data_IF_218758197680
#
_entry.id   IF_218758197680
#
_cell.length_a   1.000
_cell.length_b   1.000
_cell.length_c   1.000
_cell.angle_alpha   90.00
_cell.angle_beta   90.00
_cell.angle_gamma   90.00
#
_symmetry.space_group_name_H-M   'P 1'
#
loop_
_entity.id
_entity.type
_entity.pdbx_description
1 polymer ?
#
# COMPACT_ATOMS: atom_id res chain seq x y z
N UNK A 1 23.40 -12.88 73.61
CA UNK A 1 24.37 -13.27 72.82
C UNK A 1 23.56 -13.22 71.36
N UNK A 2 23.35 -12.73 70.18
CA UNK A 2 24.80 -12.04 69.93
C UNK A 2 24.81 -10.93 68.94
N UNK A 3 25.46 -9.66 68.74
CA UNK A 3 25.71 -8.75 67.89
C UNK A 3 26.89 -8.68 67.47
N UNK A 4 26.60 -8.54 65.97
CA UNK A 4 27.79 -7.67 64.94
C UNK A 4 29.20 -8.33 64.66
N UNK A 5 29.20 -8.25 63.25
CA UNK A 5 29.94 -7.61 62.32
C UNK A 5 30.65 -9.16 61.70
N UNK A 6 31.08 -8.81 60.31
CA UNK A 6 32.76 -9.35 59.43
C UNK A 6 31.57 -10.12 58.18
N UNK A 7 32.17 -10.17 57.02
CA UNK A 7 32.84 -9.45 56.06
C UNK A 7 33.18 -9.99 54.46
N UNK A 8 32.93 -9.10 53.80
CA UNK A 8 33.54 -9.63 52.51
C UNK A 8 33.13 -10.51 52.07
N UNK A 9 32.03 -10.51 50.53
CA UNK A 9 32.24 -11.38 49.67
C UNK A 9 32.39 -10.69 48.47
N UNK A 10 33.64 -10.98 47.45
CA UNK A 10 34.18 -10.87 46.41
C UNK A 10 33.44 -10.76 45.37
N UNK A 11 33.50 -9.74 44.37
CA UNK A 11 32.67 -9.89 43.03
C UNK A 11 33.94 -10.41 42.31
N UNK A 12 33.56 -11.08 41.27
CA UNK A 12 34.33 -11.94 40.32
C UNK A 12 34.18 -11.30 39.21
N UNK A 13 35.64 -11.33 38.59
CA UNK A 13 35.87 -10.03 37.18
C UNK A 13 34.71 -10.30 36.25
N UNK A 14 34.55 -9.42 35.20
CA UNK A 14 33.81 -9.21 33.62
C UNK A 14 34.55 -10.37 33.18
N UNK A 15 33.90 -11.31 32.85
CA UNK A 15 33.88 -11.93 31.86
C UNK A 15 33.20 -11.63 30.91
N UNK A 16 33.61 -10.67 29.80
CA UNK A 16 33.71 -10.15 28.22
C UNK A 16 33.48 -11.24 27.65
N UNK A 17 32.04 -11.76 27.22
CA UNK A 17 31.52 -13.19 26.41
C UNK A 17 30.89 -12.13 25.00
N UNK A 18 31.37 -11.52 24.15
CA UNK A 18 30.87 -11.30 22.75
C UNK A 18 29.66 -11.27 22.68
N UNK A 19 29.25 -10.26 22.23
CA UNK A 19 28.26 -10.34 21.43
C UNK A 19 28.82 -10.38 19.67
N UNK A 20 28.43 -11.78 19.59
CA UNK A 20 28.22 -12.68 18.56
C UNK A 20 27.18 -12.18 17.45
N UNK A 21 27.97 -11.04 16.53
CA UNK A 21 27.91 -10.85 15.32
C UNK A 21 26.71 -11.22 14.64
N UNK A 22 25.77 -10.57 14.94
CA UNK A 22 24.35 -11.26 14.02
C UNK A 22 23.94 -10.71 12.41
N UNK A 23 25.63 -10.51 12.00
CA UNK A 23 25.59 -10.46 10.69
C UNK A 23 26.42 -11.67 9.36
N UNK A 24 26.34 -12.79 10.47
CA UNK A 24 26.19 -14.13 9.39
C UNK A 24 25.07 -14.82 8.91
N UNK A 25 24.55 -14.06 8.05
CA UNK A 25 23.40 -15.23 7.12
C UNK A 25 22.97 -14.05 5.76
N UNK A 26 23.82 -13.57 5.17
CA UNK A 26 23.87 -13.04 3.81
C UNK A 26 23.45 -14.54 2.88
N UNK A 27 22.33 -15.09 2.93
CA UNK A 27 22.34 -16.12 2.14
C UNK A 27 21.94 -15.33 1.14
N UNK A 28 22.99 -15.33 -0.14
CA UNK A 28 22.46 -14.27 -1.30
C UNK A 28 21.14 -15.03 -1.94
N UNK A 29 20.48 -14.11 -1.99
CA UNK A 29 18.83 -14.53 -2.23
C UNK A 29 18.38 -14.20 -3.92
N UNK A 30 19.81 -13.81 -4.61
CA UNK A 30 19.62 -12.83 -5.98
C UNK A 30 19.59 -14.13 -7.05
N UNK A 31 19.20 -15.40 -6.65
CA UNK A 31 18.63 -16.23 -7.85
C UNK A 31 17.51 -17.10 -7.51
N UNK A 32 16.01 -16.07 -6.79
CA UNK A 32 15.16 -16.23 -7.21
C UNK A 32 14.15 -15.79 -8.14
N UNK A 33 14.84 -15.99 -9.53
CA UNK A 33 14.36 -15.41 -10.58
C UNK A 33 13.08 -16.48 -11.38
N UNK A 34 13.18 -17.39 -11.06
CA UNK A 34 12.29 -18.73 -11.52
C UNK A 34 10.87 -18.61 -10.72
N UNK A 35 10.25 -17.59 -10.17
CA UNK A 35 8.98 -17.10 -10.65
C UNK A 35 8.68 -17.10 -11.53
N UNK A 36 8.06 -18.68 -12.03
CA UNK A 36 7.10 -18.94 -12.82
C UNK A 36 6.01 -18.05 -12.77
N UNK A 37 5.43 -16.99 -13.38
CA UNK A 37 4.70 -16.11 -13.24
C UNK A 37 3.71 -16.86 -13.83
N UNK A 38 2.88 -17.71 -12.98
CA UNK A 38 1.37 -17.90 -13.35
C UNK A 38 0.97 -16.92 -14.41
N UNK A 39 -0.21 -17.72 -15.08
CA UNK A 39 -0.60 -16.96 -16.27
C UNK A 39 -1.41 -15.42 -16.12
N UNK A 40 0.05 -14.96 -16.77
CA UNK A 40 -0.29 -13.51 -15.80
C UNK A 40 -2.12 -12.86 -16.72
N UNK A 41 -2.20 -12.86 -15.46
CA UNK A 41 -4.00 -12.43 -15.57
C UNK A 41 -3.95 -11.05 -16.58
N UNK A 42 -4.30 -11.40 -17.88
CA UNK A 42 -4.07 -10.33 -18.24
C UNK A 42 -5.13 -8.89 -17.93
N UNK A 43 -4.26 -8.04 -17.17
CA UNK A 43 -4.53 -6.72 -17.24
C UNK A 43 -6.01 -6.55 -17.94
N UNK A 44 -6.95 -5.73 -17.27
CA UNK A 44 -8.01 -5.45 -18.62
C UNK A 44 -7.82 -4.15 -19.51
N UNK A 45 -8.33 -4.44 -20.47
CA UNK A 45 -7.72 -3.79 -21.70
C UNK A 45 -8.22 -2.38 -21.09
N UNK A 46 -9.24 -1.82 -20.54
CA UNK A 46 -9.39 -0.35 -19.74
C UNK A 46 -8.20 0.36 -19.25
N UNK A 47 -7.07 -0.70 -18.07
CA UNK A 47 -6.49 0.04 -17.30
C UNK A 47 -5.13 -0.03 -18.29
N UNK A 48 -4.54 -1.13 -19.19
CA UNK A 48 -3.48 -0.49 -19.95
C UNK A 48 -3.96 0.47 -20.91
N UNK A 49 -4.76 0.77 -21.65
CA UNK A 49 -4.91 2.16 -21.43
C UNK A 49 -4.91 3.25 -21.30
N UNK A 50 -5.08 3.16 -20.07
CA UNK A 50 -4.52 4.59 -18.86
C UNK A 50 -3.39 4.57 -18.63
N UNK A 51 -2.56 3.54 -18.33
CA UNK A 51 -0.90 3.10 -18.66
C UNK A 51 -0.68 3.59 -19.80
N UNK A 52 -0.97 3.52 -21.20
CA UNK A 52 -0.46 3.67 -22.47
C UNK A 52 -0.70 5.35 -22.38
N UNK A 53 -1.41 6.31 -21.90
CA UNK A 53 -1.79 7.90 -21.70
C UNK A 53 -2.38 7.52 -22.63
N UNK A 54 -3.52 7.12 -22.69
CA UNK A 54 -4.74 6.91 -23.81
C UNK A 54 -5.78 7.59 -22.37
N UNK A 55 -5.94 8.84 -22.72
CA UNK A 55 -7.22 9.17 -21.91
C UNK A 55 -8.19 9.74 -22.58
N UNK A 56 -9.34 8.90 -22.42
CA UNK A 56 -10.34 9.21 -22.84
C UNK A 56 -11.18 10.92 -22.31
N UNK A 57 -11.63 11.40 -23.70
CA UNK A 57 -12.13 12.82 -23.28
C UNK A 57 -12.53 13.16 -21.83
N UNK A 58 -13.47 12.23 -21.31
CA UNK A 58 -14.25 12.30 -19.87
C UNK A 58 -13.02 12.10 -19.11
N UNK A 59 -12.21 11.02 -19.22
CA UNK A 59 -11.26 10.83 -18.16
C UNK A 59 -10.16 12.32 -17.89
N UNK A 60 -9.95 12.57 -19.15
CA UNK A 60 -9.11 14.45 -19.14
C UNK A 60 -9.63 15.52 -18.79
N UNK A 61 -11.36 15.39 -18.73
CA UNK A 61 -12.09 16.66 -17.90
C UNK A 61 -12.20 16.31 -16.56
N UNK A 62 -12.17 15.10 -16.92
CA UNK A 62 -12.34 14.61 -14.67
C UNK A 62 -10.96 15.37 -13.97
N UNK A 63 -10.08 14.91 -14.75
CA UNK A 63 -8.53 14.78 -14.05
C UNK A 63 -8.57 16.60 -13.94
N UNK A 64 -8.47 17.37 -15.09
CA UNK A 64 -8.67 18.85 -15.23
C UNK A 64 -9.68 19.43 -13.91
N UNK A 65 -10.78 18.86 -14.07
CA UNK A 65 -11.86 19.19 -12.58
C UNK A 65 -10.83 19.21 -11.66
N UNK A 66 -10.24 17.91 -10.97
CA UNK A 66 -10.11 17.74 -9.89
C UNK A 66 -8.46 18.31 -9.73
N UNK A 67 -7.88 18.69 -10.67
CA UNK A 67 -6.54 19.69 -10.65
C UNK A 67 -7.40 21.24 -10.23
N UNK A 68 -8.50 21.29 -11.18
CA UNK A 68 -8.75 23.00 -10.68
C UNK A 68 -8.78 22.88 -8.86
N UNK A 69 -9.83 21.66 -8.79
CA UNK A 69 -10.58 21.97 -7.29
C UNK A 69 -9.06 21.86 -6.41
N UNK A 70 -7.95 21.01 -6.13
CA UNK A 70 -6.68 20.58 -5.42
C UNK A 70 -6.17 22.21 -5.45
N UNK A 71 -5.85 22.58 -6.47
CA UNK A 71 -5.26 24.61 -6.37
C UNK A 71 -6.45 25.25 -6.04
N UNK A 72 -7.63 25.31 -6.26
CA UNK A 72 -8.35 26.17 -5.45
C UNK A 72 -7.99 26.15 -3.63
N UNK A 73 -8.30 24.86 -3.29
CA UNK A 73 -8.75 24.12 -1.81
C UNK A 73 -7.21 24.26 -0.63
N UNK A 74 -6.35 24.37 -1.95
CA UNK A 74 -4.43 24.11 -1.27
C UNK A 74 -4.73 22.42 -0.87
N UNK A 75 -5.80 21.43 -1.20
CA UNK A 75 -5.73 20.26 -1.11
C UNK A 75 -5.40 19.31 -1.86
N UNK A 76 -3.78 18.74 -1.40
CA UNK A 76 -3.30 17.74 -2.41
C UNK A 76 -4.20 16.73 -2.61
N UNK A 77 -5.21 16.29 -1.41
CA UNK A 77 -5.64 14.82 -1.19
C UNK A 77 -7.25 14.86 -1.03
N UNK A 78 -7.70 15.52 -1.54
CA UNK A 78 -9.26 15.59 -1.83
C UNK A 78 -10.16 14.24 -0.55
N UNK A 79 -11.04 13.84 -0.01
CA UNK A 79 -11.66 13.44 0.30
C UNK A 79 -12.43 12.36 -0.81
N UNK A 80 -12.93 11.09 -0.51
CA UNK A 80 -14.01 10.39 -1.48
C UNK A 80 -15.01 11.58 -1.51
N UNK A 81 -15.73 12.51 -0.51
CA UNK A 81 -16.81 13.14 -0.36
C UNK A 81 -17.22 14.36 -1.28
N UNK A 82 -15.35 15.13 -1.54
CA UNK A 82 -15.41 16.15 -2.37
C UNK A 82 -15.30 15.98 -3.65
N UNK A 83 -14.35 14.40 -3.81
CA UNK A 83 -14.58 13.89 -4.92
C UNK A 83 -16.05 13.86 -5.97
N UNK A 84 -16.67 13.39 -4.63
CA UNK A 84 -18.07 13.30 -5.58
C UNK A 84 -18.84 14.41 -5.88
N UNK A 85 -18.40 15.43 -5.35
CA UNK A 85 -18.86 16.82 -5.61
C UNK A 85 -18.02 17.34 -6.71
N UNK A 86 -17.19 17.23 -6.95
CA UNK A 86 -16.66 17.61 -8.22
C UNK A 86 -16.70 16.81 -9.34
N UNK A 87 -17.50 15.50 -9.29
CA UNK A 87 -17.98 14.57 -10.40
C UNK A 87 -19.66 15.48 -10.67
N UNK A 88 -20.30 15.39 -9.22
CA UNK A 88 -21.54 16.28 -9.23
C UNK A 88 -21.36 17.90 -10.03
N UNK A 89 -20.50 18.39 -10.49
CA UNK A 89 -20.06 20.00 -10.56
C UNK A 89 -19.90 20.05 -12.31
N UNK A 90 -19.49 18.73 -12.65
CA UNK A 90 -19.37 18.35 -13.65
C UNK A 90 -20.63 17.93 -14.71
N UNK A 91 -21.85 17.88 -13.56
CA UNK A 91 -22.61 17.32 -14.51
C UNK A 91 -23.28 16.11 -14.15
N UNK A 92 -22.29 15.14 -14.04
CA UNK A 92 -22.63 13.81 -13.71
C UNK A 92 -23.93 13.42 -12.68
N UNK A 93 -24.95 12.64 -13.20
CA UNK A 93 -25.57 12.27 -12.16
C UNK A 93 -26.36 10.70 -12.54
N UNK A 94 -27.03 9.87 -11.41
CA UNK A 94 -26.77 8.66 -11.47
C UNK A 94 -28.56 8.40 -11.73
N UNK A 95 -28.24 7.72 -13.00
CA UNK A 95 -29.69 7.74 -13.70
C UNK A 95 -30.18 6.42 -13.16
N UNK A 96 -29.42 5.58 -13.16
CA UNK A 96 -29.77 3.82 -13.00
C UNK A 96 -28.96 2.93 -11.93
N UNK A 97 -29.33 1.94 -11.69
CA UNK A 97 -29.41 1.30 -10.31
C UNK A 97 -27.78 0.94 -10.53
N UNK A 98 -27.75 0.36 -9.17
CA UNK A 98 -25.92 -0.04 -9.04
C UNK A 98 -26.22 -1.21 -10.26
N UNK A 99 -24.69 -0.66 -10.96
CA UNK A 99 -24.42 -2.05 -11.69
C UNK A 99 -23.62 -3.05 -11.28
N UNK A 100 -23.05 -4.37 -11.87
CA UNK A 100 -22.36 -5.47 -11.70
C UNK A 100 -20.93 -4.36 -11.19
N UNK A 101 -20.02 -5.28 -10.31
CA UNK A 101 -18.92 -4.58 -10.46
C UNK A 101 -18.12 -5.48 -11.26
N UNK A 102 -16.86 -4.54 -12.04
CA UNK A 102 -16.51 -4.99 -13.17
C UNK A 102 -15.50 -6.39 -12.76
N UNK A 103 -14.90 -6.68 -11.62
CA UNK A 103 -14.40 -7.78 -11.04
C UNK A 103 -15.49 -8.97 -10.53
N UNK A 104 -16.64 -8.75 -10.94
CA UNK A 104 -17.28 -10.04 -9.84
C UNK A 104 -17.31 -11.16 -10.62
N UNK A 105 -17.14 -12.26 -9.97
CA UNK A 105 -16.74 -13.35 -10.19
C UNK A 105 -18.18 -14.26 -10.87
N UNK A 106 -18.03 -15.27 -12.11
CA UNK A 106 -19.57 -15.89 -11.82
C UNK A 106 -20.15 -16.25 -11.17
N UNK A 107 -21.76 -16.23 -10.41
CA UNK A 107 -21.90 -17.04 -9.59
C UNK A 107 -21.66 -18.45 -9.72
N UNK A 108 -21.28 -19.08 -8.65
CA UNK A 108 -20.76 -20.65 -8.56
C UNK A 108 -21.80 -21.16 -8.64
N UNK A 109 -22.00 -22.42 -10.26
CA UNK A 109 -23.06 -22.97 -10.39
C UNK A 109 -23.95 -24.04 -9.28
N UNK A 110 -24.52 -24.01 -8.91
CA UNK A 110 -25.49 -25.36 -7.96
C UNK A 110 -25.18 -26.64 -7.79
#
# INVERSE_FOLDING_TARGET
MASGLKDGQSVPPDRERRAEDRRGSIVDRRSGLERRRGPGRRRSDSRRSAEEGELNAEQFEFVMAMDEYKRANKKPFPSWTEVLEVVKYLGYRKVAEVGDHVDRPAPDPE
#
